data_IF_684552274262
#
_entry.id   IF_684552274262
#
_cell.length_a   1.000
_cell.length_b   1.000
_cell.length_c   1.000
_cell.angle_alpha   90.00
_cell.angle_beta   90.00
_cell.angle_gamma   90.00
#
_symmetry.space_group_name_H-M   'P 1'
#
loop_
_entity.id
_entity.type
_entity.pdbx_description
1 polymer ?
#
# COMPACT_ATOMS: atom_id res chain seq x y z
N UNK A 1 0.31 -47.94 -28.59
CA UNK A 1 -0.02 -46.75 -28.57
C UNK A 1 -0.08 -46.02 -27.76
N UNK A 2 0.49 -45.06 -27.27
CA UNK A 2 0.78 -44.61 -25.75
C UNK A 2 -0.01 -42.81 -25.95
N UNK A 3 -1.22 -42.94 -25.92
CA UNK A 3 -2.03 -41.09 -25.62
C UNK A 3 -1.13 -40.50 -24.93
N UNK A 4 -0.47 -39.65 -24.33
CA UNK A 4 0.11 -38.89 -24.46
C UNK A 4 -1.40 -37.79 -23.74
N UNK A 5 -1.74 -38.05 -22.27
CA UNK A 5 -2.72 -36.61 -21.94
C UNK A 5 -2.59 -36.02 -20.93
N UNK A 6 -0.88 -35.05 -21.26
CA UNK A 6 -0.83 -34.07 -20.37
C UNK A 6 -2.19 -33.01 -20.20
N UNK A 7 -2.37 -33.31 -19.37
CA UNK A 7 -4.06 -32.27 -18.72
C UNK A 7 -3.00 -31.07 -17.96
N UNK A 8 -2.73 -30.10 -18.51
CA UNK A 8 -2.36 -28.75 -18.08
C UNK A 8 -2.91 -27.87 -17.11
N UNK A 9 -4.07 -28.15 -16.83
CA UNK A 9 -5.05 -27.76 -15.72
C UNK A 9 -5.33 -28.25 -14.76
N UNK A 10 -4.10 -27.76 -13.90
CA UNK A 10 -4.22 -27.13 -12.59
C UNK A 10 -4.59 -26.04 -12.11
N UNK A 11 -5.66 -25.87 -12.20
CA UNK A 11 -7.26 -24.97 -11.87
C UNK A 11 -7.29 -25.05 -10.73
N UNK A 12 -5.72 -24.48 -9.87
CA UNK A 12 -5.74 -23.84 -8.48
C UNK A 12 -5.88 -22.23 -8.78
N UNK A 13 -7.11 -21.91 -8.90
CA UNK A 13 -7.81 -20.37 -9.39
C UNK A 13 -6.38 -19.63 -8.13
N UNK A 14 -5.46 -18.94 -9.24
CA UNK A 14 -4.15 -17.97 -8.68
C UNK A 14 -5.28 -16.92 -8.18
N UNK A 15 -5.32 -16.77 -6.61
CA UNK A 15 -5.94 -15.39 -7.01
C UNK A 15 -4.84 -14.57 -7.34
N UNK A 16 -5.69 -13.75 -8.49
CA UNK A 16 -4.88 -13.06 -8.94
C UNK A 16 -5.82 -11.32 -7.90
N UNK A 17 -4.37 -11.30 -7.27
CA UNK A 17 -4.85 -9.89 -6.58
C UNK A 17 -4.80 -8.85 -8.11
N UNK A 18 -5.62 -7.71 -8.14
CA UNK A 18 -5.88 -7.30 -9.16
C UNK A 18 -4.50 -6.16 -8.89
N UNK A 19 -3.95 -4.96 -9.60
CA UNK A 19 -3.02 -4.08 -9.31
C UNK A 19 -3.29 -3.34 -8.53
N UNK A 20 -2.74 -3.02 -7.30
CA UNK A 20 -3.32 -1.94 -6.26
C UNK A 20 -2.94 -0.03 -7.40
N UNK A 21 -4.24 0.29 -7.34
CA UNK A 21 -4.44 1.59 -7.96
C UNK A 21 -4.69 2.79 -6.93
N UNK A 22 -4.38 3.98 -6.50
CA UNK A 22 -5.03 4.93 -5.92
C UNK A 22 -6.33 4.97 -5.23
N UNK A 23 -7.38 3.78 -5.94
CA UNK A 23 -8.75 4.64 -5.71
C UNK A 23 -9.02 3.17 -5.22
N UNK A 24 -7.97 2.10 -4.95
CA UNK A 24 -9.06 0.24 -4.83
C UNK A 24 -8.33 0.10 -3.69
N UNK A 25 -7.75 0.77 -2.83
CA UNK A 25 -6.72 0.42 -1.79
C UNK A 25 -7.42 -0.58 -0.55
N UNK A 26 -9.05 -0.10 -0.08
CA UNK A 26 -9.78 -1.03 0.95
C UNK A 26 -10.02 -2.53 0.31
N UNK A 27 -10.12 -3.01 -0.56
CA UNK A 27 -10.71 -3.81 -1.35
C UNK A 27 -9.58 -4.82 -1.70
N UNK A 28 -7.84 -4.15 -2.15
CA UNK A 28 -6.88 -4.74 -2.55
C UNK A 28 -6.19 -5.17 -1.20
N UNK A 29 -6.20 -4.40 -0.43
CA UNK A 29 -5.82 -4.48 1.20
C UNK A 29 -5.97 -5.97 1.55
N UNK A 30 -7.57 -6.23 1.34
CA UNK A 30 -8.22 -7.36 1.77
C UNK A 30 -7.74 -8.83 1.04
N UNK A 31 -7.88 -8.55 -0.43
CA UNK A 31 -7.47 -9.49 -1.18
C UNK A 31 -5.81 -10.09 -1.44
N UNK A 32 -4.95 -8.94 -0.94
CA UNK A 32 -3.53 -8.99 -0.79
C UNK A 32 -3.26 -9.61 0.61
N UNK A 33 -4.37 -9.29 1.64
CA UNK A 33 -4.05 -9.89 2.82
C UNK A 33 -4.31 -11.24 3.22
N UNK A 34 -5.82 -11.91 2.33
CA UNK A 34 -5.78 -12.98 1.81
C UNK A 34 -4.60 -13.91 0.82
N UNK A 35 -3.83 -13.30 0.09
CA UNK A 35 -2.91 -14.01 -0.54
C UNK A 35 -1.77 -13.85 0.54
N UNK A 36 -1.30 -13.20 1.16
CA UNK A 36 -0.15 -12.94 2.19
C UNK A 36 -0.43 -14.68 3.40
N UNK A 37 -1.80 -14.70 3.80
CA UNK A 37 -2.19 -15.85 4.40
C UNK A 37 -1.98 -17.46 4.19
N UNK A 38 -1.98 -17.00 2.67
CA UNK A 38 -2.24 -18.42 1.75
C UNK A 38 -0.16 -18.50 1.11
N UNK A 39 0.22 -17.67 1.43
CA UNK A 39 1.77 -18.02 1.54
C UNK A 39 2.21 -18.03 2.73
N UNK A 40 1.74 -18.02 4.14
CA UNK A 40 2.38 -18.17 5.33
C UNK A 40 3.52 -17.15 5.70
N UNK A 41 2.98 -15.85 5.09
CA UNK A 41 3.69 -14.37 5.22
C UNK A 41 2.32 -13.50 5.80
N UNK A 42 1.67 -13.98 6.67
CA UNK A 42 0.72 -13.10 7.08
C UNK A 42 1.39 -12.55 8.65
N UNK A 43 2.42 -12.97 9.31
CA UNK A 43 3.12 -13.01 10.43
C UNK A 43 3.88 -11.40 10.08
N UNK A 44 4.50 -11.15 8.94
CA UNK A 44 5.15 -9.93 8.69
C UNK A 44 4.23 -8.93 8.45
N UNK A 45 2.33 -9.03 8.75
CA UNK A 45 2.02 -8.20 9.34
C UNK A 45 1.80 -7.48 10.77
N UNK A 46 2.10 -8.39 11.12
CA UNK A 46 2.25 -8.67 13.11
C UNK A 46 3.59 -7.83 12.94
N UNK A 47 3.64 -6.32 13.74
CA UNK A 47 5.10 -5.36 14.32
C UNK A 47 5.14 -6.17 15.49
N UNK A 48 4.70 -6.88 16.89
CA UNK A 48 5.75 -7.16 17.75
C UNK A 48 6.26 -9.06 17.01
N UNK A 49 5.91 -9.52 16.20
CA UNK A 49 6.52 -10.72 15.39
C UNK A 49 7.98 -10.26 14.49
N UNK A 50 6.94 -9.01 13.92
CA UNK A 50 8.39 -8.85 13.27
C UNK A 50 9.63 -8.19 13.99
N UNK A 51 9.41 -7.36 15.01
CA UNK A 51 10.61 -6.87 16.09
C UNK A 51 10.98 -7.95 16.89
N UNK A 52 10.29 -9.24 16.91
CA UNK A 52 10.87 -10.22 17.94
C UNK A 52 12.16 -10.94 16.89
N UNK A 53 11.38 -11.04 15.90
CA UNK A 53 12.20 -11.94 14.53
C UNK A 53 13.19 -11.46 13.40
N UNK A 54 13.29 -9.80 13.60
CA UNK A 54 14.24 -9.23 12.61
C UNK A 54 15.43 -9.62 12.72
N UNK A 55 15.78 -10.29 13.11
CA UNK A 55 17.43 -10.50 13.25
C UNK A 55 17.86 -12.41 12.45
N UNK A 56 16.43 -12.75 12.94
CA UNK A 56 16.09 -14.45 12.16
C UNK A 56 16.83 -14.58 10.98
N UNK A 57 17.09 -15.40 10.46
CA UNK A 57 17.76 -15.76 8.92
C UNK A 57 16.07 -16.01 8.06
N UNK A 58 14.93 -17.27 8.89
CA UNK A 58 14.07 -16.74 8.47
C UNK A 58 13.08 -15.70 8.26
N UNK A 59 13.30 -14.85 8.85
CA UNK A 59 12.54 -13.40 9.09
C UNK A 59 13.34 -13.08 7.64
N UNK A 60 14.20 -12.61 7.22
CA UNK A 60 14.65 -12.05 5.93
C UNK A 60 14.33 -12.85 4.81
N UNK A 61 14.45 -14.25 4.64
CA UNK A 61 13.48 -14.95 3.49
C UNK A 61 12.11 -14.31 3.20
N UNK A 62 11.61 -14.54 4.77
CA UNK A 62 9.78 -14.16 4.03
C UNK A 62 9.54 -12.77 3.86
N UNK A 63 10.80 -12.07 4.36
CA UNK A 63 10.54 -10.39 4.48
C UNK A 63 10.79 -10.41 2.80
N UNK A 64 11.51 -10.80 2.00
CA UNK A 64 12.06 -10.60 0.92
C UNK A 64 11.29 -11.27 -0.54
N UNK A 65 10.61 -12.35 0.05
CA UNK A 65 9.39 -12.90 -0.99
C UNK A 65 8.22 -12.17 -0.72
N UNK A 66 7.80 -11.40 0.56
CA UNK A 66 6.46 -10.59 0.68
C UNK A 66 7.00 -8.76 -0.40
N UNK A 67 8.25 -8.82 -0.04
CA UNK A 67 8.90 -7.17 -0.99
C UNK A 67 8.58 -8.29 -2.30
N UNK A 68 8.98 -8.86 -2.82
CA UNK A 68 8.54 -9.56 -4.59
C UNK A 68 7.14 -9.25 -4.53
N UNK A 69 6.37 -10.60 -3.78
CA UNK A 69 5.23 -10.35 -3.94
C UNK A 69 4.06 -8.74 -4.31
N UNK A 70 4.81 -7.38 -3.21
CA UNK A 70 4.23 -6.63 -3.06
C UNK A 70 4.36 -5.52 -4.13
N UNK A 71 5.54 -6.00 -4.79
CA UNK A 71 6.05 -5.09 -5.81
C UNK A 71 5.15 -5.70 -7.18
N UNK A 72 5.04 -6.96 -7.36
CA UNK A 72 4.26 -7.10 -8.81
C UNK A 72 2.98 -7.28 -8.57
N UNK A 73 2.26 -6.78 -7.17
CA UNK A 73 0.76 -6.65 -6.94
C UNK A 73 0.44 -5.08 -7.08
N UNK A 74 1.14 -4.13 -7.06
CA UNK A 74 1.24 -2.95 -7.12
C UNK A 74 1.25 -2.13 -8.35
N UNK A 75 0.50 -1.23 -9.03
CA UNK A 75 1.20 -0.54 -10.25
C UNK A 75 2.72 0.29 -10.45
N UNK A 76 2.87 0.53 -11.40
CA UNK A 76 4.09 1.40 -11.35
C UNK A 76 4.38 2.56 -11.01
N UNK A 77 2.84 2.78 -10.69
CA UNK A 77 3.53 4.56 -10.13
C UNK A 77 3.54 4.35 -8.50
N UNK A 78 3.49 3.50 -8.03
CA UNK A 78 3.80 2.69 -6.31
C UNK A 78 4.73 2.01 -6.39
N UNK A 79 5.89 2.04 -7.46
CA UNK A 79 6.89 1.15 -7.46
C UNK A 79 8.19 1.68 -6.75
N UNK A 80 8.17 3.43 -6.96
CA UNK A 80 9.24 4.08 -6.07
C UNK A 80 8.67 4.41 -4.49
N UNK A 81 7.50 4.26 -4.22
CA UNK A 81 7.19 4.52 -2.84
C UNK A 81 7.72 2.88 -1.54
N UNK A 82 7.49 2.00 -2.58
CA UNK A 82 8.22 0.30 -2.17
C UNK A 82 9.58 0.27 -2.13
N UNK A 83 10.29 1.53 -2.89
CA UNK A 83 11.48 0.87 -3.15
C UNK A 83 12.18 2.17 -2.39
N UNK A 84 11.49 2.76 -2.09
CA UNK A 84 12.11 4.26 -0.99
C UNK A 84 12.26 3.71 0.51
N UNK A 85 11.27 2.37 0.56
CA UNK A 85 10.68 1.47 1.81
C UNK A 85 11.35 0.32 2.09
N UNK A 86 12.41 -0.40 1.53
CA UNK A 86 12.40 -1.33 1.36
C UNK A 86 13.07 -2.43 2.63
N UNK A 87 12.94 -1.61 3.35
CA UNK A 87 13.64 -2.62 4.16
C UNK A 87 13.11 -3.40 4.98
N UNK A 88 11.94 -3.29 5.17
CA UNK A 88 10.96 -4.16 5.62
C UNK A 88 10.02 -4.29 5.12
N UNK A 89 8.93 -5.07 4.03
CA UNK A 89 7.49 -5.50 3.93
C UNK A 89 6.53 -4.54 5.03
N UNK A 90 6.80 -4.68 6.19
CA UNK A 90 5.75 -4.01 7.05
C UNK A 90 5.84 -2.08 7.13
N UNK A 91 7.01 -1.80 6.07
CA UNK A 91 7.61 -0.42 5.51
C UNK A 91 6.83 0.13 4.97
N UNK A 92 7.19 -0.68 3.62
CA UNK A 92 6.98 -0.58 2.64
C UNK A 92 5.11 -0.39 2.58
N UNK A 93 4.62 -1.28 2.93
CA UNK A 93 3.32 -1.67 3.25
C UNK A 93 2.65 -0.38 4.15
N UNK A 94 3.06 0.31 5.11
CA UNK A 94 2.63 1.46 5.91
C UNK A 94 3.10 2.63 4.83
N UNK A 95 4.11 2.60 3.83
CA UNK A 95 4.47 3.76 2.90
C UNK A 95 3.64 4.16 1.81
N UNK A 96 3.19 2.85 1.55
CA UNK A 96 2.03 2.74 0.33
C UNK A 96 0.51 3.24 1.33
N UNK A 97 0.07 2.41 2.17
CA UNK A 97 -1.24 3.21 3.33
C UNK A 97 -1.20 4.67 3.55
N UNK A 98 0.23 5.36 3.95
CA UNK A 98 0.39 6.48 3.48
C UNK A 98 -0.06 7.72 2.44
N UNK A 99 0.70 6.90 1.28
CA UNK A 99 0.91 7.81 0.13
C UNK A 99 -0.37 7.48 -0.29
N UNK A 100 -1.46 6.46 -0.03
CA UNK A 100 -2.73 6.57 -0.79
C UNK A 100 -3.63 7.40 0.34
N UNK A 101 -3.81 7.58 1.33
CA UNK A 101 -4.67 7.86 2.58
C UNK A 101 -4.37 9.35 2.59
N UNK A 102 -3.22 9.92 1.66
CA UNK A 102 -3.09 11.29 1.94
C UNK A 102 -3.81 12.19 0.78
N UNK A 103 -5.06 12.20 0.54
CA UNK A 103 -5.23 13.13 -0.60
C UNK A 103 -4.50 14.19 -0.96
N UNK A 104 -3.72 13.95 -2.28
CA UNK A 104 -2.75 14.93 -2.76
C UNK A 104 -2.28 16.29 -2.33
N UNK A 105 -2.35 16.50 -1.19
CA UNK A 105 -1.62 17.73 -0.75
C UNK A 105 0.00 17.86 -1.60
N UNK A 106 0.67 16.82 -2.09
CA UNK A 106 1.39 17.33 -2.97
C UNK A 106 1.56 18.46 -4.19
N UNK A 107 0.52 18.49 -3.91
CA UNK A 107 0.14 19.96 -5.01
C UNK A 107 0.02 21.56 -4.56
N UNK A 108 0.24 21.55 -3.40
CA UNK A 108 0.84 22.68 -2.29
C UNK A 108 2.02 23.06 -2.12
N UNK A 109 2.68 22.43 -2.29
CA UNK A 109 4.46 23.21 -1.72
C UNK A 109 5.43 22.94 -3.54
N UNK A 110 4.54 23.17 -4.36
CA UNK A 110 5.33 23.74 -5.69
C UNK A 110 4.50 24.64 -6.36
N UNK A 111 3.35 24.87 -6.11
CA UNK A 111 2.90 26.58 -6.28
C UNK A 111 4.33 27.56 -4.86
N UNK A 112 5.06 28.07 -4.85
CA UNK A 112 5.83 28.46 -4.08
C UNK A 112 4.58 29.45 -2.90
N UNK A 113 3.54 29.38 -2.28
CA UNK A 113 2.57 29.71 -1.28
C UNK A 113 3.33 29.85 -0.03
N UNK A 114 3.86 30.92 0.36
CA UNK A 114 4.43 30.78 1.85
C UNK A 114 3.23 30.34 2.74
N UNK A 115 3.79 29.83 4.00
CA UNK A 115 2.61 29.40 4.87
C UNK A 115 2.01 30.16 5.48
N UNK A 116 2.35 31.57 5.34
CA UNK A 116 1.72 32.77 5.52
C UNK A 116 0.26 33.03 4.65
N UNK A 117 0.23 32.86 3.67
CA UNK A 117 -0.90 32.61 2.49
C UNK A 117 -1.89 31.68 2.52
N UNK A 118 -1.25 30.60 3.18
CA UNK A 118 -1.87 29.12 3.67
C UNK A 118 -2.91 29.58 4.86
N UNK A 119 -2.19 30.15 5.95
CA UNK A 119 -3.17 30.65 7.14
C UNK A 119 -4.23 32.14 6.60
N UNK A 120 -3.76 32.82 5.71
CA UNK A 120 -5.16 33.30 5.35
C UNK A 120 -5.68 32.66 4.48
N UNK A 121 -5.72 32.06 3.73
CA UNK A 121 -7.17 31.26 2.70
C UNK A 121 -7.83 30.25 3.93
N UNK A 122 -6.99 29.69 5.06
CA UNK A 122 -7.77 29.07 5.78
C UNK A 122 -8.54 30.04 6.68
N UNK A 123 -8.34 31.17 7.53
CA UNK A 123 -9.12 32.22 7.97
C UNK A 123 -10.06 33.23 7.08
N UNK A 124 -9.84 32.98 5.72
CA UNK A 124 -11.16 33.32 5.11
C UNK A 124 -12.16 32.76 4.43
N UNK A 125 -11.96 31.53 4.64
CA UNK A 125 -12.86 30.23 4.54
C UNK A 125 -13.78 29.95 6.14
N UNK A 126 -12.71 30.01 7.04
CA UNK A 126 -13.77 30.30 7.94
C UNK A 126 -14.28 31.35 8.12
N UNK A 127 -14.09 32.73 7.86
CA UNK A 127 -15.36 33.83 7.76
C UNK A 127 -16.65 33.58 7.07
N UNK A 128 -16.12 32.76 6.21
CA UNK A 128 -17.58 32.87 5.43
C UNK A 128 -18.14 31.42 5.72
N UNK A 129 -18.04 31.18 6.45
CA UNK A 129 -18.96 29.90 7.45
C UNK A 129 -19.19 30.61 8.41
N UNK A 130 -19.53 31.82 8.63
CA UNK A 130 -19.64 32.48 9.70
C UNK A 130 -21.03 33.33 9.55
N UNK A 131 -20.92 33.34 8.41
CA UNK A 131 -22.35 34.46 7.54
C UNK A 131 -23.74 33.96 7.25
N UNK A 132 -23.42 33.11 7.31
CA UNK A 132 -24.54 32.28 6.73
C UNK A 132 -25.70 31.19 7.73
N UNK A 133 -26.07 32.01 8.93
CA UNK A 133 -26.67 31.78 9.93
C UNK A 133 -28.56 32.98 9.85
N UNK A 134 -28.79 33.02 8.86
CA UNK A 134 -30.13 33.90 9.03
C UNK A 134 -30.89 32.97 10.57
N UNK A 135 -30.90 34.33 11.34
CA UNK A 135 -31.86 34.56 12.62
C UNK A 135 -32.77 33.03 13.21
#
# INVERSE_FOLDING_TARGET
MSDNSDSPYNNRSLIRVDKLTLGNWVQWKSQFTLYLKRHNLEELLNRKWVEDKKNAKSFKKKNIKALDLLYGAVSKDLHNEILNNDTSFLDAWEALRSSLRVPHTKSFIQCGISPECLLRIILLLSKRHTLNCPT
#
